data_IF_531592797338
#
_entry.id   IF_531592797338
#
_cell.length_a   1.000
_cell.length_b   1.000
_cell.length_c   1.000
_cell.angle_alpha   90.00
_cell.angle_beta   90.00
_cell.angle_gamma   90.00
#
_symmetry.space_group_name_H-M   'P 1'
#
loop_
_entity.id
_entity.type
_entity.pdbx_description
1 polymer ?
#
# COMPACT_ATOMS: atom_id res chain seq x y z
N UNK A 1 -18.80 12.32 19.31
CA UNK A 1 -17.52 12.04 18.01
C UNK A 1 -16.40 11.31 19.11
N UNK A 2 -15.80 10.30 18.57
CA UNK A 2 -14.70 9.60 19.82
C UNK A 2 -13.92 10.61 19.37
N UNK A 3 -12.47 10.30 20.15
CA UNK A 3 -11.38 11.29 20.90
C UNK A 3 -10.54 10.80 20.60
N UNK A 4 -9.47 10.94 20.04
CA UNK A 4 -7.86 10.43 20.61
C UNK A 4 -7.33 11.04 21.39
N UNK A 5 -6.45 10.54 22.38
CA UNK A 5 -4.99 11.65 22.92
C UNK A 5 -3.94 11.07 22.66
N UNK A 6 -2.80 11.94 21.75
CA UNK A 6 -1.65 11.27 21.22
C UNK A 6 -1.15 12.59 21.85
N UNK A 7 0.34 11.84 22.24
CA UNK A 7 1.74 12.14 23.03
C UNK A 7 2.36 12.63 21.41
N UNK A 8 2.55 13.81 21.52
CA UNK A 8 3.63 14.48 20.34
C UNK A 8 4.67 15.66 20.92
N UNK A 9 5.73 14.81 19.28
CA UNK A 9 7.38 15.56 20.00
C UNK A 9 7.40 16.75 19.71
N UNK A 10 8.34 17.75 19.60
CA UNK A 10 8.59 19.22 19.43
C UNK A 10 8.73 18.30 17.70
N UNK A 11 8.97 17.74 16.99
CA UNK A 11 8.91 17.74 15.57
C UNK A 11 7.30 17.44 15.25
N UNK A 12 7.02 16.72 15.69
CA UNK A 12 5.59 16.78 15.34
C UNK A 12 4.37 18.30 15.65
N UNK A 13 4.86 19.04 16.88
CA UNK A 13 4.49 20.45 16.96
C UNK A 13 4.94 21.34 15.80
N UNK A 14 5.70 21.08 15.64
CA UNK A 14 6.10 22.27 14.59
C UNK A 14 5.83 21.61 13.37
N UNK A 15 5.75 20.32 12.61
CA UNK A 15 4.75 20.63 11.52
C UNK A 15 3.54 21.00 11.74
N UNK A 16 2.59 20.36 12.97
CA UNK A 16 1.45 20.76 12.92
C UNK A 16 0.62 22.15 13.10
N UNK A 17 2.54 23.01 13.67
CA UNK A 17 1.94 24.63 13.22
C UNK A 17 2.14 24.71 11.96
N UNK A 18 2.86 24.60 10.48
CA UNK A 18 3.44 24.89 9.62
C UNK A 18 1.95 24.14 8.31
N UNK A 19 1.58 23.15 9.11
CA UNK A 19 0.19 22.98 8.09
C UNK A 19 -1.14 23.36 9.13
N UNK A 20 -1.08 23.74 9.77
CA UNK A 20 -2.48 24.66 10.76
C UNK A 20 -2.18 26.08 10.16
N UNK A 21 -1.15 26.66 9.86
CA UNK A 21 -0.14 27.96 9.71
C UNK A 21 -1.65 28.92 8.73
N UNK A 22 -2.20 28.25 7.52
CA UNK A 22 -3.13 28.45 6.50
C UNK A 22 -4.51 28.44 6.86
N UNK A 23 -4.86 28.16 8.51
CA UNK A 23 -6.05 28.00 8.75
C UNK A 23 -7.01 27.12 8.96
N UNK A 24 -6.49 25.72 8.89
CA UNK A 24 -6.37 24.30 9.15
C UNK A 24 -6.66 23.70 10.72
N UNK A 25 -7.72 23.42 11.01
CA UNK A 25 -7.69 22.84 12.01
C UNK A 25 -6.36 22.04 12.52
N UNK A 26 -6.54 21.49 13.67
CA UNK A 26 -5.13 20.54 14.19
C UNK A 26 -5.92 18.85 13.52
N UNK A 27 -7.31 18.65 13.98
CA UNK A 27 -7.74 17.20 13.40
C UNK A 27 -8.08 17.53 12.55
N UNK A 28 -8.10 18.05 11.71
CA UNK A 28 -8.67 17.76 10.22
C UNK A 28 -6.98 17.70 9.36
N UNK A 29 -5.81 18.18 10.05
CA UNK A 29 -4.76 17.42 9.76
C UNK A 29 -4.25 16.57 9.79
N UNK A 30 -4.44 16.10 11.24
CA UNK A 30 -4.11 14.77 11.86
C UNK A 30 -5.07 13.92 11.01
N UNK A 31 -6.47 14.15 10.89
CA UNK A 31 -7.37 12.71 9.77
C UNK A 31 -6.61 12.99 8.37
N UNK A 32 -6.33 13.73 7.91
CA UNK A 32 -5.87 13.92 6.49
C UNK A 32 -4.96 12.79 6.58
N UNK A 33 -3.58 13.18 7.46
CA UNK A 33 -2.29 12.42 7.50
C UNK A 33 -2.53 10.93 8.07
N UNK A 34 -3.41 10.49 8.68
CA UNK A 34 -3.96 9.14 8.83
C UNK A 34 -4.28 8.44 7.90
N UNK A 35 -5.96 9.18 7.51
CA UNK A 35 -6.30 8.52 5.99
C UNK A 35 -5.36 8.43 4.66
N UNK A 36 -4.38 9.36 4.88
CA UNK A 36 -2.83 9.47 3.89
C UNK A 36 -2.37 8.36 3.81
N UNK A 37 -1.83 8.07 5.06
CA UNK A 37 -1.09 6.85 5.45
C UNK A 37 -1.95 5.67 5.37
N UNK A 38 -3.16 5.39 5.51
CA UNK A 38 -3.57 3.91 5.38
C UNK A 38 -3.80 3.71 3.78
N UNK A 39 -4.58 5.02 2.96
CA UNK A 39 -4.00 4.44 1.67
C UNK A 39 -3.01 3.89 0.76
N UNK A 40 -1.61 4.63 1.32
CA UNK A 40 -0.23 4.37 1.11
C UNK A 40 0.35 2.58 1.52
N UNK A 41 0.05 2.32 2.77
CA UNK A 41 -0.08 0.88 2.75
C UNK A 41 -1.00 0.19 2.44
N UNK A 42 -2.22 0.59 2.44
CA UNK A 42 -2.81 -0.32 1.94
C UNK A 42 -2.65 -0.79 0.00
N UNK A 43 -2.66 0.27 -0.47
CA UNK A 43 -1.57 0.20 -1.99
C UNK A 43 -0.59 -0.30 -1.99
N UNK A 44 0.22 -0.22 -0.93
CA UNK A 44 1.69 -1.20 -0.92
C UNK A 44 1.40 -2.61 -0.83
N UNK A 45 0.51 -2.79 0.00
CA UNK A 45 -0.19 -4.64 0.88
C UNK A 45 -0.88 -4.96 -0.38
N UNK A 46 -1.59 -4.03 -1.57
CA UNK A 46 -1.96 -4.64 -2.90
C UNK A 46 -1.03 -4.62 -4.04
N UNK A 47 0.46 -4.41 -3.62
CA UNK A 47 1.31 -4.47 -4.80
C UNK A 47 1.80 -5.58 -4.54
N UNK A 48 2.07 -5.58 -2.90
CA UNK A 48 3.09 -7.15 -2.42
C UNK A 48 1.94 -8.61 -2.57
N UNK A 49 0.74 -7.96 -2.26
CA UNK A 49 0.03 -9.36 -2.55
C UNK A 49 -0.16 -9.79 -4.26
N UNK A 50 -0.11 -8.68 -5.05
CA UNK A 50 -0.36 -9.26 -6.55
C UNK A 50 1.19 -9.85 -7.21
N UNK A 51 2.52 -8.95 -6.60
CA UNK A 51 3.51 -9.75 -6.56
C UNK A 51 3.89 -11.28 -6.06
N UNK A 52 3.21 -11.73 -4.63
CA UNK A 52 3.04 -13.05 -4.25
C UNK A 52 2.26 -13.65 -4.89
N UNK A 53 1.00 -13.40 -5.88
CA UNK A 53 0.24 -14.16 -6.77
C UNK A 53 1.14 -14.17 -8.35
N UNK A 54 2.03 -13.38 -8.59
CA UNK A 54 2.30 -13.42 -9.81
C UNK A 54 3.30 -14.59 -9.96
N UNK A 55 3.90 -14.26 -8.30
CA UNK A 55 5.45 -15.29 -8.38
C UNK A 55 4.92 -16.55 -7.76
N UNK A 56 3.30 -17.34 -7.87
CA UNK A 56 2.66 -18.23 -7.56
C UNK A 56 3.57 -19.93 -8.02
N UNK A 57 4.55 -20.65 -7.42
CA UNK A 57 5.07 -21.96 -7.92
C UNK A 57 4.19 -22.23 -8.94
N UNK A 58 3.07 -22.38 -8.75
CA UNK A 58 1.94 -23.24 -9.28
C UNK A 58 1.56 -22.87 -10.49
N UNK A 59 1.58 -22.13 -10.98
CA UNK A 59 1.00 -20.99 -11.78
C UNK A 59 2.20 -21.17 -13.01
N UNK A 60 3.49 -21.17 -12.51
CA UNK A 60 4.92 -20.90 -13.22
C UNK A 60 5.08 -22.34 -13.67
N UNK A 61 4.79 -23.62 -13.09
CA UNK A 61 4.70 -24.68 -13.11
C UNK A 61 4.05 -25.42 -14.43
N UNK A 62 2.49 -24.99 -14.23
CA UNK A 62 1.66 -25.12 -15.32
C UNK A 62 1.69 -24.00 -16.41
N UNK A 63 2.08 -22.71 -16.31
CA UNK A 63 2.63 -22.37 -17.84
C UNK A 63 3.87 -22.86 -18.25
N UNK A 64 4.77 -23.97 -17.68
CA UNK A 64 5.66 -24.76 -18.07
C UNK A 64 5.45 -25.75 -18.51
N UNK A 65 4.89 -26.70 -17.76
CA UNK A 65 4.03 -27.71 -18.35
C UNK A 65 3.11 -27.42 -19.84
N UNK A 66 2.30 -26.83 -19.74
CA UNK A 66 1.77 -26.31 -21.11
C UNK A 66 2.40 -25.55 -22.01
N UNK A 67 3.60 -25.09 -22.12
CA UNK A 67 4.53 -24.57 -23.10
C UNK A 67 5.67 -26.06 -23.62
N UNK A 68 5.65 -26.92 -23.12
CA UNK A 68 6.08 -28.21 -23.25
C UNK A 68 4.71 -28.72 -23.93
N UNK A 69 3.72 -28.75 -23.52
CA UNK A 69 2.79 -29.69 -23.91
C UNK A 69 3.25 -28.62 -25.72
N UNK A 70 2.49 -27.97 -25.91
CA UNK A 70 2.31 -26.73 -27.10
C UNK A 70 3.44 -27.05 -28.08
N UNK A 71 5.23 -27.13 -27.12
CA UNK A 71 5.86 -27.37 -28.29
C UNK A 71 6.22 -28.68 -28.62
N UNK A 72 5.44 -29.60 -28.33
CA UNK A 72 5.23 -31.19 -28.76
C UNK A 72 3.99 -31.23 -30.10
N UNK A 73 3.32 -29.86 -29.81
CA UNK A 73 2.14 -30.10 -31.12
C UNK A 73 2.89 -29.49 -32.55
N UNK A 74 3.84 -28.42 -32.11
CA UNK A 74 4.41 -27.62 -33.06
C UNK A 74 5.94 -28.28 -33.99
N UNK A 75 6.01 -29.30 -33.53
CA UNK A 75 6.92 -30.04 -33.81
C UNK A 75 6.76 -30.97 -34.96
N UNK A 76 5.43 -31.00 -35.47
CA UNK A 76 4.98 -31.82 -36.76
C UNK A 76 4.45 -30.94 -37.96
#
# INVERSE_FOLDING_TARGET
MPSITIRTDDQVERALAELTSRGSNRSDVVRRAILELARTEHAAALRAEAEALRDDPADVAAAKALAHEMSGISAW
#
